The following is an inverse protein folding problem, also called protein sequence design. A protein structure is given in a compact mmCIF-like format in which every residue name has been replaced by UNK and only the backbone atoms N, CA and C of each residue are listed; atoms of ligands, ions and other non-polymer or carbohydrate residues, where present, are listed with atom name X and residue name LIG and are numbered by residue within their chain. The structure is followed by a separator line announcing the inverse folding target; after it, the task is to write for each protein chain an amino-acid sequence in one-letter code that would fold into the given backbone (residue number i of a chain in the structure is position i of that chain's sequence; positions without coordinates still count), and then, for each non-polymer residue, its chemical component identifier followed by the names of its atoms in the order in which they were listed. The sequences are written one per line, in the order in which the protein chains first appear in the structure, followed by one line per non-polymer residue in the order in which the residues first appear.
data_IF_804777391385
#
_entry.id   IF_804777391385
#
_cell.length_a   1.000
_cell.length_b   1.000
_cell.length_c   1.000
_cell.angle_alpha   90.00
_cell.angle_beta   90.00
_cell.angle_gamma   90.00
#
_symmetry.space_group_name_H-M   'P 1'
#
loop_
_entity.id
_entity.type
_entity.pdbx_description
1 polymer ?
2 polymer ?
3 non-polymer ?
4 water ?
#
# COMPACT_ATOMS: atom_id res chain seq x y z
N UNK A 1 13.78 -2.76 -3.76
CA UNK A 1 14.22 -1.39 -3.96
C UNK A 1 13.36 -0.59 -4.92
N UNK A 2 12.44 -1.27 -5.60
CA UNK A 2 11.59 -0.62 -6.59
C UNK A 2 10.23 -0.26 -6.00
N UNK A 3 9.77 0.98 -6.21
CA UNK A 3 8.49 1.43 -5.65
C UNK A 3 7.31 1.01 -6.54
N UNK A 4 7.11 -0.30 -6.61
CA UNK A 4 6.18 -0.88 -7.56
C UNK A 4 5.12 -1.71 -6.84
N UNK A 5 4.87 -1.35 -5.59
CA UNK A 5 3.89 -2.05 -4.77
C UNK A 5 2.53 -1.39 -4.74
N UNK A 6 2.41 -0.17 -5.29
CA UNK A 6 1.16 0.58 -5.21
C UNK A 6 0.71 0.69 -3.74
N UNK A 7 1.67 1.02 -2.88
CA UNK A 7 1.41 1.04 -1.45
C UNK A 7 2.41 1.94 -0.76
N UNK A 8 1.91 2.77 0.15
CA UNK A 8 2.77 3.50 1.08
C UNK A 8 2.72 2.84 2.45
N UNK A 9 3.69 3.19 3.29
CA UNK A 9 3.78 2.60 4.62
C UNK A 9 4.16 3.66 5.64
N UNK A 10 3.33 4.69 5.74
CA UNK A 10 3.60 5.75 6.70
C UNK A 10 3.74 5.19 8.11
N UNK A 11 2.92 4.20 8.45
CA UNK A 11 2.98 3.58 9.76
C UNK A 11 4.11 2.57 9.96
N UNK A 12 4.89 2.30 8.91
CA UNK A 12 6.07 1.46 9.02
C UNK A 12 5.95 0.05 8.48
N UNK A 13 4.75 -0.34 8.05
CA UNK A 13 4.49 -1.70 7.59
C UNK A 13 3.79 -1.72 6.24
N UNK A 14 4.20 -2.64 5.37
CA UNK A 14 3.54 -2.90 4.10
C UNK A 14 2.78 -4.20 4.18
N UNK A 15 1.64 -4.25 3.50
CA UNK A 15 0.81 -5.44 3.49
C UNK A 15 0.87 -6.22 2.19
N UNK A 16 1.45 -5.64 1.14
CA UNK A 16 1.54 -6.34 -0.14
C UNK A 16 2.61 -7.43 -0.08
N UNK A 17 2.26 -8.67 -0.48
CA UNK A 17 3.25 -9.76 -0.45
C UNK A 17 4.52 -9.41 -1.21
N UNK A 18 5.66 -9.64 -0.58
CA UNK A 18 6.94 -9.40 -1.22
C UNK A 18 7.46 -7.97 -1.07
N UNK A 19 6.63 -7.08 -0.53
CA UNK A 19 7.03 -5.70 -0.35
C UNK A 19 7.42 -5.41 1.08
N UNK A 20 8.34 -4.47 1.25
CA UNK A 20 8.84 -4.06 2.56
C UNK A 20 8.87 -2.54 2.61
N UNK A 21 8.94 -1.97 3.81
CA UNK A 21 8.82 -0.53 3.94
C UNK A 21 10.15 0.20 3.85
N UNK A 22 10.40 0.85 2.72
CA UNK A 22 11.49 1.81 2.63
C UNK A 22 10.87 3.14 3.00
N UNK A 23 10.82 3.40 4.30
CA UNK A 23 9.89 4.40 4.83
C UNK A 23 9.95 5.71 4.07
N UNK A 24 8.79 6.22 3.61
CA UNK A 24 7.41 5.77 3.81
C UNK A 24 6.79 5.07 2.61
N UNK A 25 7.61 4.48 1.75
CA UNK A 25 7.12 3.87 0.51
C UNK A 25 7.41 2.38 0.49
N UNK A 26 6.43 1.57 0.10
CA UNK A 26 6.67 0.13 0.01
C UNK A 26 7.46 -0.18 -1.24
N UNK A 27 8.43 -1.07 -1.12
CA UNK A 27 9.25 -1.43 -2.26
C UNK A 27 9.39 -2.93 -2.38
N UNK A 28 9.67 -3.35 -3.61
CA UNK A 28 9.99 -4.72 -3.92
C UNK A 28 11.39 -4.71 -4.49
N UNK A 29 12.33 -5.27 -3.75
CA UNK A 29 13.74 -5.26 -4.13
C UNK A 29 14.25 -3.85 -4.44
N UNK B 1 -4.92 -2.63 6.53
CA UNK B 1 -4.81 -1.34 7.19
C UNK B 1 -6.12 -0.62 7.46
N UNK B 2 -7.25 -1.27 7.20
CA UNK B 2 -8.55 -0.66 7.46
C UNK B 2 -9.21 -0.19 6.17
N UNK B 3 -9.79 1.01 6.19
CA UNK B 3 -10.38 1.58 4.98
C UNK B 3 -11.77 1.01 4.68
N UNK B 4 -11.81 -0.25 4.26
CA UNK B 4 -13.06 -0.94 3.99
C UNK B 4 -13.14 -1.40 2.54
N UNK B 5 -12.49 -0.66 1.65
CA UNK B 5 -12.39 -1.06 0.26
C UNK B 5 -13.27 -0.26 -0.68
N UNK B 6 -13.92 0.80 -0.19
CA UNK B 6 -14.75 1.62 -1.05
C UNK B 6 -13.97 2.17 -2.23
N UNK B 7 -12.75 2.60 -1.94
CA UNK B 7 -11.87 3.08 -2.99
C UNK B 7 -10.80 3.99 -2.40
N UNK B 8 -10.52 5.08 -3.10
CA UNK B 8 -9.36 5.92 -2.80
C UNK B 8 -8.27 5.68 -3.84
N UNK B 9 -7.07 6.15 -3.55
CA UNK B 9 -5.93 5.92 -4.43
C UNK B 9 -5.06 7.16 -4.49
N UNK B 10 -5.67 8.27 -4.87
CA UNK B 10 -4.96 9.54 -4.91
C UNK B 10 -3.75 9.44 -5.84
N UNK B 11 -3.88 8.61 -6.88
CA UNK B 11 -2.80 8.39 -7.82
C UNK B 11 -1.82 7.30 -7.43
N UNK B 12 -2.03 6.67 -6.28
CA UNK B 12 -1.07 5.72 -5.71
C UNK B 12 -1.40 4.24 -5.84
N UNK B 13 -2.48 3.90 -6.55
CA UNK B 13 -2.81 2.49 -6.80
C UNK B 13 -4.29 2.19 -6.55
N UNK B 14 -4.57 0.97 -6.06
CA UNK B 14 -5.93 0.45 -5.84
C UNK B 14 -6.26 -0.69 -6.79
N UNK B 15 -7.54 -0.83 -7.14
CA UNK B 15 -7.98 -1.85 -8.09
C UNK B 15 -8.61 -3.06 -7.45
N UNK B 16 -9.09 -2.91 -6.22
CA UNK B 16 -9.77 -4.00 -5.55
C UNK B 16 -8.76 -5.02 -5.05
N UNK B 17 -8.88 -6.28 -5.51
CA UNK B 17 -7.95 -7.32 -5.04
C UNK B 17 -7.98 -7.45 -3.52
N UNK B 18 -6.80 -7.51 -2.92
CA UNK B 18 -6.70 -7.58 -1.48
C UNK B 18 -6.52 -6.23 -0.81
N UNK B 19 -6.79 -5.16 -1.55
CA UNK B 19 -6.63 -3.81 -1.02
C UNK B 19 -5.35 -3.20 -1.53
N UNK B 20 -4.78 -2.32 -0.73
CA UNK B 20 -3.60 -1.62 -1.18
C UNK B 20 -3.63 -0.17 -0.72
N UNK B 21 -2.73 0.65 -1.25
CA UNK B 21 -2.87 2.09 -1.04
C UNK B 21 -2.16 2.58 0.22
N UNK B 22 -2.93 2.89 1.25
CA UNK B 22 -2.41 3.62 2.41
C UNK B 22 -2.75 5.07 2.10
N UNK B 23 -1.88 5.72 1.35
CA UNK B 23 -2.27 6.92 0.63
C UNK B 23 -2.95 7.92 1.55
N UNK B 24 -4.11 8.47 1.15
CA UNK B 24 -4.78 8.36 -0.15
C UNK B 24 -5.96 7.38 -0.18
N UNK B 25 -6.03 6.45 0.76
CA UNK B 25 -7.18 5.57 0.87
C UNK B 25 -6.77 4.10 0.71
N UNK B 26 -7.57 3.34 -0.03
CA UNK B 26 -7.31 1.92 -0.16
C UNK B 26 -7.73 1.20 1.11
N UNK B 27 -6.88 0.30 1.57
CA UNK B 27 -7.12 -0.41 2.81
C UNK B 27 -6.96 -1.91 2.64
N UNK B 28 -7.66 -2.63 3.51
CA UNK B 28 -7.54 -4.08 3.63
C UNK B 28 -6.98 -4.34 5.03
N UNK B 29 -5.76 -4.85 5.09
CA UNK B 29 -5.08 -5.06 6.37
C UNK B 29 -5.06 -3.78 7.21
X LIG C 1 -14.39 -2.59 9.51
X LIG C 1 -14.47 -3.25 10.88
X LIG C 1 -13.62 -2.52 11.79
X LIG C 1 -15.90 -3.16 11.37
X LIG C 1 -14.01 -4.71 10.84
X LIG C 1 -14.08 -5.37 9.46
X LIG C 1 -12.87 -5.17 8.76
X LIG C 1 -14.32 -6.86 9.59
#
# INVERSE_FOLDING_TARGET
GLPVCAETCVGGTCNTPGCTCSWPVCTRN
GLPVCGETCVGGTCNTPGCTCSWPVCTRN
MPD C1 C2 O2 CM C3 C4 O4 C5
#
